data_IF_216853632227
#
_entry.id   IF_216853632227
#
_cell.length_a   1.000
_cell.length_b   1.000
_cell.length_c   1.000
_cell.angle_alpha   90.00
_cell.angle_beta   90.00
_cell.angle_gamma   90.00
#
_symmetry.space_group_name_H-M   'P 1'
#
loop_
_entity.id
_entity.type
_entity.pdbx_description
1 polymer ?
#
# COMPACT_ATOMS: atom_id res chain seq x y z
N UNK A 1 58.19 34.43 46.71
CA UNK A 1 58.65 33.09 46.96
C UNK A 1 57.64 32.45 48.02
N UNK A 2 57.52 30.93 47.30
CA UNK A 2 56.29 30.00 47.61
C UNK A 2 55.35 30.21 46.08
N UNK A 3 55.00 29.03 45.25
CA UNK A 3 55.25 27.80 45.30
C UNK A 3 53.32 27.81 45.03
N UNK A 4 53.54 27.27 43.99
CA UNK A 4 52.05 26.81 43.29
C UNK A 4 51.91 25.26 43.35
N UNK A 5 51.02 24.73 43.68
CA UNK A 5 49.95 23.77 42.43
C UNK A 5 48.75 23.54 42.60
N UNK A 6 47.70 23.84 41.56
CA UNK A 6 46.92 23.18 41.32
C UNK A 6 46.29 21.64 41.38
N UNK A 7 44.83 22.04 41.70
CA UNK A 7 43.72 20.78 41.61
C UNK A 7 42.79 21.57 41.20
N UNK A 8 42.60 21.68 40.09
CA UNK A 8 41.46 20.37 39.68
C UNK A 8 39.99 19.93 40.24
N UNK A 9 39.12 20.88 39.43
CA UNK A 9 37.92 21.04 39.39
C UNK A 9 37.25 20.39 38.14
N UNK A 10 37.35 18.93 37.77
CA UNK A 10 36.56 18.97 36.39
C UNK A 10 35.36 19.32 36.64
N UNK A 11 34.91 20.32 35.52
CA UNK A 11 33.36 20.55 35.74
C UNK A 11 33.14 19.55 34.38
N UNK A 12 32.48 18.23 34.87
CA UNK A 12 31.95 17.40 34.44
C UNK A 12 30.33 17.87 33.31
N UNK A 13 30.26 18.27 32.38
CA UNK A 13 29.37 18.69 31.86
C UNK A 13 28.75 17.53 31.17
N UNK A 14 27.63 17.14 31.94
CA UNK A 14 26.54 16.36 31.60
C UNK A 14 25.66 16.65 30.51
N UNK A 15 25.77 16.57 29.51
CA UNK A 15 24.11 17.12 28.41
C UNK A 15 23.36 15.91 28.51
N UNK A 16 22.45 15.98 29.78
CA UNK A 16 21.38 15.85 29.57
C UNK A 16 20.43 16.36 28.44
N UNK A 17 19.68 15.48 27.64
CA UNK A 17 18.49 15.39 27.13
C UNK A 17 17.91 16.89 27.02
N UNK A 18 17.88 17.27 25.73
CA UNK A 18 16.64 17.18 24.80
C UNK A 18 16.49 17.15 23.19
N UNK A 19 16.79 15.57 22.64
CA UNK A 19 16.83 15.80 21.30
C UNK A 19 15.34 15.92 21.21
N UNK A 20 14.41 16.82 20.85
CA UNK A 20 13.10 16.91 20.33
C UNK A 20 12.88 16.21 19.50
N UNK A 21 12.09 15.00 19.76
CA UNK A 21 11.41 14.26 19.08
C UNK A 21 10.07 14.70 18.53
N UNK A 22 9.84 15.29 17.64
CA UNK A 22 8.73 15.98 16.88
C UNK A 22 8.05 14.72 17.57
N UNK A 23 6.98 14.44 17.66
CA UNK A 23 6.06 13.66 17.82
C UNK A 23 5.10 13.51 16.07
N UNK A 24 5.66 12.65 15.61
CA UNK A 24 4.92 12.41 14.06
C UNK A 24 3.62 11.57 14.77
N UNK A 25 2.44 12.76 13.99
CA UNK A 25 1.61 12.33 14.49
C UNK A 25 0.99 11.28 13.15
N UNK A 26 0.80 9.62 13.96
CA UNK A 26 0.85 9.06 13.03
C UNK A 26 -1.05 9.11 12.84
N UNK A 27 -1.25 9.89 11.49
CA UNK A 27 -2.42 9.35 10.76
C UNK A 27 -2.77 7.78 10.79
N UNK A 28 -3.67 7.31 11.65
CA UNK A 28 -3.78 5.82 11.45
C UNK A 28 -4.48 6.06 10.17
N UNK A 29 -3.96 5.47 8.95
CA UNK A 29 -4.55 4.91 8.09
C UNK A 29 -5.62 4.15 7.61
N UNK A 30 -7.01 5.01 7.67
CA UNK A 30 -8.22 3.75 7.61
C UNK A 30 -8.11 2.84 6.17
N UNK A 31 -8.18 1.55 6.47
CA UNK A 31 -8.03 0.73 5.41
C UNK A 31 -9.25 0.06 5.49
N UNK A 32 -9.61 -0.83 4.50
CA UNK A 32 -11.17 -2.03 4.78
C UNK A 32 -10.56 -3.60 4.02
N UNK A 33 -9.69 -4.20 5.46
CA UNK A 33 -9.68 -5.58 4.75
C UNK A 33 -10.49 -6.41 3.97
N UNK A 34 -10.04 -7.00 3.26
CA UNK A 34 -10.64 -7.65 2.02
C UNK A 34 -9.52 -9.62 2.55
N UNK A 35 -10.71 -10.07 1.52
CA UNK A 35 -10.00 -11.75 1.71
C UNK A 35 -9.60 -12.51 0.20
N UNK A 36 -9.11 -12.96 -0.25
CA UNK A 36 -9.09 -13.46 -1.77
C UNK A 36 -9.99 -14.83 -1.91
N UNK A 37 -10.05 -14.94 -3.07
CA UNK A 37 -10.67 -16.38 -3.13
C UNK A 37 -9.70 -17.48 -2.16
N UNK A 38 -8.20 -17.42 -2.24
CA UNK A 38 -7.70 -18.62 -1.13
C UNK A 38 -7.06 -18.37 -0.03
N UNK A 39 -7.64 -17.29 0.68
CA UNK A 39 -8.05 -16.80 2.10
C UNK A 39 -6.34 -16.05 2.06
N UNK A 40 -6.25 -15.17 1.10
CA UNK A 40 -4.86 -13.91 1.13
C UNK A 40 -5.37 -12.61 1.86
N UNK A 41 -4.87 -12.21 2.90
CA UNK A 41 -5.28 -10.22 3.43
C UNK A 41 -5.06 -9.80 2.36
N UNK A 42 -5.91 -8.79 2.35
CA UNK A 42 -5.46 -7.65 1.72
C UNK A 42 -5.95 -6.65 2.48
N UNK A 43 -5.22 -5.39 2.69
CA UNK A 43 -5.92 -3.77 3.02
C UNK A 43 -6.10 -3.10 2.04
N UNK A 44 -6.92 -2.48 1.97
CA UNK A 44 -7.13 -1.49 0.90
C UNK A 44 -7.09 -0.03 1.35
N UNK A 45 -6.20 0.68 0.82
CA UNK A 45 -6.50 2.33 1.60
C UNK A 45 -6.87 3.11 0.73
N UNK A 46 -7.04 3.04 -0.53
CA UNK A 46 -7.38 3.78 -1.60
C UNK A 46 -7.93 2.79 -2.99
N UNK A 47 -8.78 3.03 -3.54
CA UNK A 47 -10.43 3.51 -3.15
C UNK A 47 -11.20 2.71 -2.30
N UNK A 48 -11.34 3.35 -1.31
CA UNK A 48 -12.43 2.81 -0.44
C UNK A 48 -13.93 1.84 -1.11
N UNK A 49 -14.09 0.39 -0.93
CA UNK A 49 -15.27 -0.62 -1.42
C UNK A 49 -16.24 0.93 -1.80
N UNK A 50 -17.10 0.56 -2.54
CA UNK A 50 -18.20 1.64 -3.18
C UNK A 50 -18.31 2.70 -3.06
N UNK A 51 -16.51 3.18 -3.38
CA UNK A 51 -16.51 4.63 -2.86
C UNK A 51 -16.48 4.77 -4.73
N UNK A 52 -17.34 6.44 -5.02
CA UNK A 52 -17.06 7.12 -5.96
C UNK A 52 -15.36 7.26 -6.96
N UNK A 53 -15.13 6.45 -7.97
CA UNK A 53 -13.53 7.19 -8.64
C UNK A 53 -13.83 7.78 -9.62
N UNK A 54 -12.59 8.56 -10.00
CA UNK A 54 -12.55 9.55 -11.24
C UNK A 54 -11.50 8.89 -11.87
N UNK A 55 -11.02 9.12 -13.21
CA UNK A 55 -9.80 9.16 -14.03
C UNK A 55 -9.25 10.18 -14.39
N UNK A 56 -7.88 10.10 -13.58
CA UNK A 56 -7.50 9.09 -13.20
C UNK A 56 -7.67 8.58 -12.11
N UNK A 57 -7.39 7.38 -11.58
CA UNK A 57 -7.93 6.83 -10.35
C UNK A 57 -6.74 6.58 -9.39
N UNK A 58 -6.21 6.57 -8.02
CA UNK A 58 -5.12 5.73 -7.59
C UNK A 58 -5.52 4.93 -6.90
N UNK A 59 -4.48 3.88 -6.95
CA UNK A 59 -4.96 2.73 -6.06
C UNK A 59 -3.87 2.54 -4.87
N UNK A 60 -3.77 2.31 -3.44
CA UNK A 60 -3.26 1.99 -2.86
C UNK A 60 -3.59 0.84 -1.78
N UNK A 61 -2.64 0.15 -1.11
CA UNK A 61 -2.88 -1.06 -0.03
C UNK A 61 -1.96 -1.45 -0.21
N UNK A 62 -2.38 -2.65 0.84
CA UNK A 62 -1.15 -3.94 1.07
C UNK A 62 -1.67 -4.87 0.61
N UNK A 63 -0.67 -5.82 0.39
CA UNK A 63 -1.06 -7.35 0.30
C UNK A 63 0.56 -8.05 0.84
N UNK A 64 0.26 -9.25 1.19
CA UNK A 64 1.43 -10.36 1.52
C UNK A 64 2.52 -10.10 0.23
N UNK A 65 3.77 -10.25 0.45
CA UNK A 65 4.65 -9.96 -0.41
C UNK A 65 4.84 -10.87 -1.72
N UNK A 66 4.47 -12.43 -1.33
CA UNK A 66 4.09 -13.63 -2.21
C UNK A 66 2.89 -13.30 -3.28
N UNK A 67 1.93 -12.09 -2.88
CA UNK A 67 0.92 -11.99 -4.40
C UNK A 67 2.10 -11.30 -5.44
N UNK A 68 3.02 -10.73 -5.08
CA UNK A 68 3.66 -10.20 -6.00
C UNK A 68 5.11 -10.69 -7.23
N UNK A 69 5.38 -10.39 -8.08
CA UNK A 69 5.79 -11.30 -9.07
C UNK A 69 6.70 -10.25 -9.77
N UNK A 70 8.10 -10.08 -9.62
CA UNK A 70 8.93 -8.77 -9.99
C UNK A 70 8.39 -7.79 -9.39
N UNK A 71 8.28 -7.47 -8.05
CA UNK A 71 7.59 -6.55 -7.28
C UNK A 71 6.81 -5.77 -7.82
N UNK A 72 5.44 -6.47 -8.63
CA UNK A 72 4.91 -6.09 -9.44
C UNK A 72 3.52 -7.12 -9.36
N UNK A 73 1.95 -6.37 -9.75
CA UNK A 73 0.86 -7.23 -10.10
C UNK A 73 -0.49 -6.55 -10.42
N UNK A 74 -0.94 -7.18 -11.62
CA UNK A 74 -2.16 -6.54 -12.64
C UNK A 74 -3.18 -5.87 -11.64
N UNK A 75 -3.72 -5.41 -12.16
CA UNK A 75 -5.26 -4.66 -11.31
C UNK A 75 -6.00 -4.14 -13.00
N UNK A 76 -7.38 -4.60 -12.62
CA UNK A 76 -8.35 -4.51 -13.45
C UNK A 76 -9.67 -3.66 -13.11
N UNK A 77 -9.83 -2.85 -14.21
CA UNK A 77 -11.24 -2.58 -13.34
C UNK A 77 -12.23 -2.51 -14.78
N UNK A 78 -13.84 -3.07 -14.03
CA UNK A 78 -14.75 -3.20 -14.87
C UNK A 78 -15.69 -2.40 -14.75
N UNK A 79 -16.56 -2.32 -16.12
CA UNK A 79 -17.71 -1.51 -15.97
C UNK A 79 -18.84 -2.48 -15.08
N UNK A 80 -20.33 -2.17 -15.33
CA UNK A 80 -21.65 -2.68 -14.82
C UNK A 80 -21.33 -4.51 -15.57
N UNK A 81 -20.87 -4.44 -16.65
CA UNK A 81 -21.50 -5.50 -17.48
C UNK A 81 -20.35 -6.48 -17.77
N UNK A 82 -18.94 -6.27 -17.20
CA UNK A 82 -17.99 -6.92 -16.71
C UNK A 82 -16.85 -7.02 -17.63
N UNK A 83 -17.04 -5.64 -18.70
CA UNK A 83 -15.87 -5.12 -19.45
C UNK A 83 -14.97 -4.30 -19.31
N UNK A 84 -14.04 -4.75 -19.21
CA UNK A 84 -12.66 -4.30 -18.91
C UNK A 84 -12.38 -2.51 -19.36
N UNK A 85 -12.46 -1.72 -18.69
CA UNK A 85 -12.30 -0.42 -19.12
C UNK A 85 -11.09 0.32 -18.37
N UNK A 86 -10.00 -0.23 -18.02
CA UNK A 86 -9.16 0.12 -17.52
C UNK A 86 -8.11 -0.71 -16.59
N UNK A 87 -6.97 -0.92 -17.11
CA UNK A 87 -5.67 -1.42 -16.55
C UNK A 87 -5.02 -0.88 -15.98
N UNK A 88 -4.17 -0.87 -14.93
CA UNK A 88 -2.78 -0.98 -13.96
C UNK A 88 -2.00 -1.66 -13.27
N UNK A 89 -0.58 -1.23 -13.13
CA UNK A 89 0.49 -2.63 -12.98
C UNK A 89 0.69 -1.66 -11.44
N UNK A 90 0.21 -2.98 -10.56
CA UNK A 90 0.71 -2.47 -8.48
C UNK A 90 1.74 -2.92 -8.65
N UNK A 91 2.70 -1.74 -8.11
CA UNK A 91 4.36 -1.62 -7.93
C UNK A 91 4.24 -2.05 -6.13
N UNK A 92 5.18 -2.35 -5.48
CA UNK A 92 5.65 -2.51 -4.49
C UNK A 92 6.22 -1.51 -3.81
N UNK A 93 6.42 -0.79 -2.90
CA UNK A 93 6.39 0.55 -2.91
C UNK A 93 8.12 0.43 -1.46
N UNK A 94 8.05 -1.14 -0.86
CA UNK A 94 9.43 -2.01 -0.25
C UNK A 94 9.39 -3.03 -0.86
N UNK A 95 10.44 -3.65 -0.02
CA UNK A 95 10.88 -5.31 -0.40
C UNK A 95 9.83 -5.85 -0.76
N UNK A 96 9.23 -6.88 -1.31
CA UNK A 96 8.22 -7.79 -1.90
C UNK A 96 8.49 -9.47 -1.31
N UNK A 97 10.00 -9.62 -1.46
CA UNK A 97 10.40 -10.93 -0.77
C UNK A 97 10.42 -11.31 0.49
N UNK A 98 9.29 -11.39 0.99
CA UNK A 98 8.45 -11.16 2.86
C UNK A 98 7.11 -12.21 2.64
N UNK A 99 6.97 -12.60 3.59
CA UNK A 99 5.55 -13.09 3.76
C UNK A 99 4.78 -11.77 4.43
N UNK A 100 5.37 -10.66 4.77
CA UNK A 100 4.72 -9.46 5.57
C UNK A 100 4.15 -8.74 4.56
N UNK A 101 2.90 -7.82 4.94
CA UNK A 101 2.13 -7.25 4.36
C UNK A 101 3.25 -6.02 4.01
N UNK A 102 2.90 -5.83 2.67
CA UNK A 102 3.72 -4.79 1.26
C UNK A 102 2.96 -4.03 1.01
N UNK A 103 3.19 -2.38 0.93
CA UNK A 103 2.61 -1.56 0.44
C UNK A 103 2.66 -1.64 -1.21
N UNK A 104 1.71 -1.14 -1.90
CA UNK A 104 1.29 -1.21 -2.98
C UNK A 104 1.07 0.46 -4.05
N UNK A 105 1.06 0.02 -5.29
CA UNK A 105 0.40 1.58 -5.31
C UNK A 105 0.36 1.46 -7.30
N UNK A 106 -1.05 1.85 -7.81
CA UNK A 106 -1.46 1.70 -9.30
C UNK A 106 -2.17 3.07 -9.50
N UNK A 107 -1.90 3.28 -10.65
CA UNK A 107 -2.54 3.91 -10.99
C UNK A 107 -3.48 3.47 -12.51
N UNK A 108 -5.17 3.66 -12.99
CA UNK A 108 -5.55 3.35 -13.69
C UNK A 108 -6.63 4.56 -14.50
N UNK A 109 -6.23 4.75 -15.67
CA UNK A 109 -7.25 5.64 -16.24
C UNK A 109 -8.24 4.76 -17.32
N UNK A 110 -9.37 5.43 -17.14
CA UNK A 110 -10.00 4.97 -17.75
C UNK A 110 -11.80 5.98 -18.42
N UNK A 111 -12.35 5.37 -19.11
CA UNK A 111 -13.42 6.60 -19.89
C UNK A 111 -14.68 5.58 -19.11
N UNK A 112 -15.48 7.13 -18.45
CA UNK A 112 -16.37 6.96 -17.56
C UNK A 112 -17.73 6.25 -17.90
N UNK A 113 -18.34 5.24 -17.80
CA UNK A 113 -19.15 4.03 -18.20
C UNK A 113 -20.55 5.34 -18.29
N UNK A 114 -21.48 5.02 -19.34
CA UNK A 114 -22.15 5.95 -19.65
C UNK A 114 -23.81 5.48 -19.04
N UNK A 115 -24.00 3.98 -18.61
CA UNK A 115 -25.42 3.23 -18.90
C UNK A 115 -25.42 3.28 -17.04
N UNK A 116 -24.10 2.66 -16.51
CA UNK A 116 -24.26 2.52 -15.06
C UNK A 116 -23.68 2.59 -14.25
N UNK A 117 -23.83 3.44 -13.37
CA UNK A 117 -22.51 4.14 -12.70
C UNK A 117 -21.41 3.18 -11.81
N UNK A 118 -21.61 1.67 -11.30
CA UNK A 118 -20.71 0.58 -10.73
C UNK A 118 -19.74 -0.02 -11.54
N UNK A 119 -19.16 -0.36 -10.90
CA UNK A 119 -17.84 -1.48 -11.45
C UNK A 119 -17.12 -2.26 -10.48
N UNK A 120 -16.38 -3.09 -11.15
CA UNK A 120 -15.50 -3.98 -9.88
C UNK A 120 -13.67 -3.47 -10.23
N UNK A 121 -13.26 -3.61 -8.94
CA UNK A 121 -11.43 -3.05 -9.19
C UNK A 121 -11.09 -4.96 -9.04
N UNK A 122 -10.85 -5.60 -9.77
CA UNK A 122 -10.09 -6.65 -9.43
C UNK A 122 -8.49 -6.85 -9.25
N UNK A 123 -7.69 -7.29 -8.04
CA UNK A 123 -6.59 -7.39 -8.15
C UNK A 123 -6.41 -9.06 -8.38
N UNK A 124 -5.62 -8.98 -9.10
CA UNK A 124 -5.19 -10.48 -9.90
C UNK A 124 -3.57 -10.60 -8.87
N UNK A 125 -3.57 -12.11 -8.59
CA UNK A 125 -1.93 -12.33 -8.13
C UNK A 125 -1.52 -12.63 -9.42
N UNK A 126 0.10 -12.44 -9.28
CA UNK A 126 1.10 -12.79 -10.62
C UNK A 126 0.92 -14.14 -10.67
N UNK A 127 0.79 -14.46 -11.53
CA UNK A 127 1.27 -16.15 -11.37
C UNK A 127 2.16 -16.20 -12.98
N UNK A 128 3.24 -16.25 -12.97
CA UNK A 128 4.45 -16.85 -13.80
C UNK A 128 4.21 -17.93 -15.05
N UNK A 129 3.65 -18.96 -14.02
CA UNK A 129 3.32 -20.54 -14.15
C UNK A 129 2.21 -20.25 -15.66
N UNK A 130 1.50 -19.16 -15.47
CA UNK A 130 -0.09 -19.27 -15.81
C UNK A 130 -0.82 -20.62 -15.80
N UNK A 131 -0.61 -21.56 -14.64
CA UNK A 131 -1.66 -22.77 -14.17
C UNK A 131 -2.45 -22.39 -13.32
N UNK A 132 -3.63 -22.17 -13.32
CA UNK A 132 -4.93 -22.19 -12.53
C UNK A 132 -5.12 -22.08 -11.40
N UNK A 133 -4.07 -22.95 -10.39
CA UNK A 133 -4.35 -23.55 -9.44
C UNK A 133 -3.09 -22.54 -8.38
N UNK A 134 -2.06 -22.02 -9.25
CA UNK A 134 -1.72 -20.34 -8.83
C UNK A 134 -2.17 -19.03 -8.93
N UNK A 135 -3.86 -18.83 -9.54
CA UNK A 135 -4.26 -17.75 -9.74
C UNK A 135 -4.94 -17.85 -8.90
N UNK A 136 -5.13 -16.59 -8.24
CA UNK A 136 -5.78 -15.66 -6.93
C UNK A 136 -6.14 -14.30 -7.10
N UNK A 137 -7.23 -13.89 -6.31
CA UNK A 137 -8.16 -12.70 -7.20
C UNK A 137 -8.53 -12.19 -5.63
N UNK A 138 -8.75 -10.63 -5.72
CA UNK A 138 -9.49 -9.88 -4.61
C UNK A 138 -9.84 -9.23 -5.53
N UNK A 139 -12.11 -8.75 -4.72
CA UNK A 139 -12.36 -7.72 -6.25
C UNK A 139 -13.33 -7.15 -5.20
N UNK A 140 -13.54 -6.24 -5.57
CA UNK A 140 -14.74 -5.20 -4.67
C UNK A 140 -15.29 -3.93 -5.61
N UNK A 141 -16.62 -3.09 -5.17
CA UNK A 141 -17.17 -2.59 -6.11
C UNK A 141 -17.12 -1.65 -5.65
N UNK A 142 -16.84 -0.81 -7.12
CA UNK A 142 -16.55 0.83 -6.77
C UNK A 142 -17.73 1.46 -8.12
N UNK A 143 -17.67 2.84 -7.58
CA UNK A 143 -18.89 3.97 -8.57
C UNK A 143 -18.10 4.59 -9.47
N UNK A 144 -18.78 5.01 -10.53
CA UNK A 144 -17.96 6.01 -11.10
C UNK A 144 -18.93 7.51 -10.99
#
# INVERSE_FOLDING_TARGET
MNLFPKYSFLLLVILLTSCSMSPETHKEETFTPLTSLKGVNMNITTPQPNSTIQSPTIIQGEVPGHWFFEASFPIQLTNWDGLIIGEGIATAKTNWMTEEMVSFEAIITFDKPTHKNNGSLIFMRSNASGEPEHDDAVEYEVKF
#
